data_IF_131887591511
#
_entry.id   IF_131887591511
#
_cell.length_a   1.000
_cell.length_b   1.000
_cell.length_c   1.000
_cell.angle_alpha   90.00
_cell.angle_beta   90.00
_cell.angle_gamma   90.00
#
_symmetry.space_group_name_H-M   'P 1'
#
loop_
_entity.id
_entity.type
_entity.pdbx_description
1 polymer ?
#
# COMPACT_ATOMS: atom_id res chain seq x y z
N UNK A 1 7.75 17.12 2.57
CA UNK A 1 6.91 15.90 3.55
C UNK A 1 7.24 14.37 2.59
N UNK A 2 8.06 13.65 2.87
CA UNK A 2 7.78 12.26 2.47
C UNK A 2 7.40 11.01 3.68
N UNK A 3 6.58 10.65 2.67
CA UNK A 3 6.21 9.51 3.95
C UNK A 3 6.18 8.30 3.25
N UNK A 4 7.08 7.23 4.37
CA UNK A 4 7.60 5.86 3.99
C UNK A 4 6.46 4.85 4.24
N UNK A 5 5.26 5.59 4.31
CA UNK A 5 4.24 4.63 3.88
C UNK A 5 3.08 5.36 3.00
N UNK A 6 2.24 4.08 2.39
CA UNK A 6 1.83 3.97 1.10
C UNK A 6 0.33 3.18 1.21
N UNK A 7 -0.79 4.33 0.82
CA UNK A 7 -2.06 3.47 0.16
C UNK A 7 -1.98 2.65 -0.98
N UNK A 8 -2.51 1.38 -1.00
CA UNK A 8 -2.89 0.71 -2.23
C UNK A 8 -4.18 0.59 -2.72
N UNK A 9 -5.23 1.31 -3.13
CA UNK A 9 -6.56 1.02 -3.27
C UNK A 9 -7.05 0.46 -4.26
N UNK A 10 -8.36 -0.43 -4.65
CA UNK A 10 -8.68 -0.69 -6.11
C UNK A 10 -8.04 -1.98 -6.25
N UNK A 11 -7.34 -2.95 -5.07
CA UNK A 11 -7.27 -4.13 -5.00
C UNK A 11 -8.73 -5.12 -5.21
N UNK A 12 -7.78 -6.04 -6.39
CA UNK A 12 -8.83 -7.54 -6.50
C UNK A 12 -9.01 -8.06 -5.17
N UNK A 13 -9.93 -8.45 -4.77
CA UNK A 13 -10.43 -9.07 -3.74
C UNK A 13 -9.78 -10.28 -3.21
N UNK A 14 -9.03 -11.41 -4.67
CA UNK A 14 -8.71 -12.38 -4.43
C UNK A 14 -6.80 -12.19 -4.41
N UNK A 15 -6.42 -10.87 -4.02
CA UNK A 15 -4.93 -10.75 -3.64
C UNK A 15 -4.96 -10.64 -2.55
N UNK A 16 -3.56 -11.56 -1.98
CA UNK A 16 -2.87 -12.09 -0.81
C UNK A 16 -2.01 -10.86 -0.48
N UNK A 17 -1.41 -10.79 0.41
CA UNK A 17 -0.67 -9.98 1.12
C UNK A 17 1.17 -10.83 0.33
N UNK A 18 0.89 -11.79 0.47
CA UNK A 18 2.16 -12.17 -0.40
C UNK A 18 2.03 -11.84 -2.48
N UNK A 19 0.78 -11.46 -2.83
CA UNK A 19 1.31 -10.97 -4.02
C UNK A 19 1.24 -9.75 -4.40
N UNK A 20 0.90 -8.74 -3.37
CA UNK A 20 1.16 -7.25 -3.20
C UNK A 20 2.27 -6.67 -2.59
N UNK A 21 2.95 -7.98 -1.64
CA UNK A 21 4.87 -7.61 -0.88
C UNK A 21 5.38 -8.15 -2.47
N UNK A 22 5.25 -8.87 -3.67
CA UNK A 22 5.65 -9.65 -4.68
C UNK A 22 5.49 -8.07 -5.41
N UNK A 23 4.56 -7.43 -5.98
CA UNK A 23 4.56 -6.59 -6.83
C UNK A 23 5.56 -5.29 -6.56
N UNK A 24 5.25 -5.13 -4.97
CA UNK A 24 5.46 -3.47 -4.57
C UNK A 24 7.39 -3.62 -3.81
N UNK A 25 7.88 -5.16 -3.95
CA UNK A 25 9.36 -5.42 -3.10
C UNK A 25 10.19 -5.07 -4.62
N UNK A 26 9.51 -4.78 -5.57
CA UNK A 26 10.35 -4.84 -7.22
C UNK A 26 10.86 -2.88 -6.52
N UNK A 27 10.18 -1.99 -6.20
CA UNK A 27 10.61 -0.74 -5.55
C UNK A 27 11.57 -0.68 -4.51
N UNK A 28 11.25 -1.26 -3.31
CA UNK A 28 12.35 -1.30 -2.28
C UNK A 28 11.53 -2.51 -1.03
N UNK A 29 12.79 -2.42 -0.03
CA UNK A 29 12.37 -2.98 1.08
C UNK A 29 10.97 -2.68 1.70
N UNK A 30 10.21 -3.89 1.94
CA UNK A 30 9.13 -3.36 2.43
C UNK A 30 8.98 -3.79 4.29
N UNK A 31 9.09 -3.14 5.11
CA UNK A 31 8.71 -3.35 6.27
C UNK A 31 7.50 -3.41 7.06
N UNK A 32 6.32 -3.17 6.78
CA UNK A 32 5.12 -3.59 7.09
C UNK A 32 4.35 -3.44 6.10
N UNK A 33 3.39 -4.28 5.80
CA UNK A 33 2.14 -4.65 5.11
C UNK A 33 0.95 -4.52 5.91
N UNK A 34 0.04 -4.14 5.69
CA UNK A 34 -1.63 -4.13 6.18
C UNK A 34 -2.64 -4.39 5.34
N UNK A 35 -3.38 -5.58 5.36
CA UNK A 35 -4.20 -5.58 4.72
C UNK A 35 -5.52 -5.66 5.40
N UNK A 36 -6.94 -4.68 4.84
CA UNK A 36 -7.63 -4.04 5.32
C UNK A 36 -9.24 -5.01 5.24
N UNK A 37 -9.36 -6.05 5.87
CA UNK A 37 -10.54 -7.16 5.77
C UNK A 37 -11.63 -5.97 6.40
N UNK A 38 -12.93 -6.53 5.89
CA UNK A 38 -14.15 -6.19 6.26
C UNK A 38 -14.35 -6.93 7.85
N UNK A 39 -14.90 -6.35 8.68
CA UNK A 39 -14.79 -7.07 10.00
C UNK A 39 -16.37 -7.98 10.27
N UNK A 40 -17.14 -7.59 9.54
CA UNK A 40 -18.99 -8.29 9.69
C UNK A 40 -18.75 -9.23 8.66
N UNK A 41 -17.85 -9.46 7.33
CA UNK A 41 -18.01 -10.52 6.32
C UNK A 41 -17.14 -11.23 5.96
N UNK A 42 -15.90 -10.48 6.80
CA UNK A 42 -14.67 -11.18 6.66
C UNK A 42 -13.28 -11.11 5.47
N UNK A 43 -14.17 -10.02 4.24
CA UNK A 43 -13.71 -9.98 2.88
C UNK A 43 -13.13 -9.06 2.53
N UNK A 44 -11.93 -9.36 2.06
CA UNK A 44 -10.87 -8.06 1.61
C UNK A 44 -11.58 -7.01 1.31
N UNK A 45 -11.47 -5.44 1.84
CA UNK A 45 -11.78 -4.36 1.50
C UNK A 45 -11.46 -3.98 0.05
N UNK A 46 -10.15 -4.48 -0.77
CA UNK A 46 -9.74 -4.53 -2.21
C UNK A 46 -9.03 -2.91 -1.41
N UNK A 47 -8.06 -2.85 -0.66
CA UNK A 47 -7.06 -2.46 -0.07
C UNK A 47 -6.25 -2.17 1.05
N UNK A 48 -5.03 -1.52 0.97
CA UNK A 48 -3.87 -2.62 1.65
C UNK A 48 -2.89 -1.00 2.12
N UNK A 49 -2.32 -0.99 2.74
CA UNK A 49 -1.44 -0.19 3.69
C UNK A 49 0.07 -1.08 3.59
N UNK A 50 1.25 -0.37 2.73
CA UNK A 50 2.65 -0.50 2.75
C UNK A 50 3.46 0.64 3.09
N UNK A 51 4.38 -0.12 4.26
CA UNK A 51 5.13 0.92 5.07
C UNK A 51 6.63 0.05 4.41
N UNK A 52 7.28 1.14 3.20
CA UNK A 52 8.72 0.96 2.96
C UNK A 52 9.61 1.17 4.53
N UNK A 53 11.10 0.81 3.90
CA UNK A 53 12.39 1.41 4.89
C UNK A 53 12.66 2.50 4.38
N UNK A 54 12.44 3.06 3.00
CA UNK A 54 12.75 4.20 2.18
C UNK A 54 11.71 4.70 2.07
N UNK A 55 12.22 6.33 1.96
CA UNK A 55 10.96 7.58 1.42
C UNK A 55 11.00 7.38 -0.30
N UNK A 56 12.60 6.94 -0.66
CA UNK A 56 12.08 6.80 -2.50
C UNK A 56 11.52 5.81 -2.71
N UNK A 57 11.76 4.78 -2.09
CA UNK A 57 11.12 3.14 -2.51
C UNK A 57 9.45 3.39 -2.82
N UNK A 58 9.10 4.64 -1.41
CA UNK A 58 7.90 4.97 -1.47
C UNK A 58 7.17 6.10 -2.67
N UNK A 59 8.11 6.96 -3.33
CA UNK A 59 7.87 7.60 -3.78
C UNK A 59 7.74 7.07 -5.23
N UNK A 60 8.84 6.09 -5.57
CA UNK A 60 9.04 5.51 -7.00
C UNK A 60 7.53 4.33 -6.98
N UNK A 61 7.24 3.86 -5.76
CA UNK A 61 5.72 2.70 -5.98
C UNK A 61 4.71 3.50 -5.96
N UNK A 62 4.47 4.64 -5.81
CA UNK A 62 3.20 5.57 -6.14
C UNK A 62 3.32 6.30 -7.03
N UNK A 63 4.61 6.50 -7.82
CA UNK A 63 4.89 6.97 -9.05
C UNK A 63 4.34 6.62 -9.92
N UNK A 64 5.30 5.19 -9.72
CA UNK A 64 5.09 3.90 -11.04
C UNK A 64 3.38 2.93 -10.80
N UNK A 65 2.88 2.85 -9.64
CA UNK A 65 1.81 1.97 -9.89
C UNK A 65 0.61 2.82 -9.40
N UNK A 66 0.58 3.88 -9.53
CA UNK A 66 -1.04 4.77 -9.29
C UNK A 66 -1.22 4.99 -10.64
N UNK A 67 -2.42 4.36 -10.90
CA UNK A 67 -3.03 4.21 -12.11
C UNK A 67 -2.59 2.61 -13.26
N UNK A 68 -1.91 2.56 -12.83
CA UNK A 68 -1.30 0.90 -13.26
C UNK A 68 -2.96 -0.24 -13.43
N UNK A 69 -2.75 -0.96 -14.47
CA UNK A 69 -3.80 -2.01 -14.75
C UNK A 69 -3.21 -3.09 -14.30
N UNK A 70 -4.08 -3.38 -12.55
CA UNK A 70 -3.73 -4.81 -12.34
C UNK A 70 -4.81 -5.80 -12.15
N UNK A 71 -4.80 -6.76 -12.67
CA UNK A 71 -5.93 -7.89 -12.75
C UNK A 71 -6.98 -7.11 -13.67
N UNK A 72 -7.08 -6.24 -14.60
CA UNK A 72 -7.94 -5.38 -15.02
C UNK A 72 -8.69 -4.35 -14.50
N UNK A 73 -7.87 -3.97 -13.35
CA UNK A 73 -8.03 -2.89 -12.72
C UNK A 73 -6.95 -1.91 -12.33
N UNK A 74 -7.16 -0.42 -12.16
CA UNK A 74 -6.62 0.39 -12.00
C UNK A 74 -5.93 0.18 -10.59
N UNK A 75 -5.29 0.37 -10.63
CA UNK A 75 -4.82 0.74 -8.56
C UNK A 75 -4.37 1.98 -8.42
N UNK A 76 -4.88 2.52 -7.36
CA UNK A 76 -4.84 3.52 -6.69
C UNK A 76 -3.87 3.79 -5.59
N UNK A 77 -2.86 4.27 -5.83
CA UNK A 77 -1.36 4.16 -4.77
C UNK A 77 -1.25 6.02 -4.21
N UNK A 78 -1.08 6.28 -3.53
CA UNK A 78 -1.05 7.03 -3.11
C UNK A 78 -0.53 7.63 -1.44
N UNK A 79 0.45 8.32 -1.09
CA UNK A 79 1.16 8.56 0.29
C UNK A 79 -0.16 8.18 1.13
N UNK A 80 0.12 7.45 2.36
CA UNK A 80 -0.76 7.32 3.38
C UNK A 80 -0.73 8.68 4.42
N UNK A 81 -1.53 8.89 4.62
CA UNK A 81 -1.44 9.99 5.64
C UNK A 81 -0.89 9.48 7.21
N UNK A 82 -0.14 9.65 7.60
CA UNK A 82 0.23 8.49 8.60
C UNK A 82 -0.03 9.78 9.53
N UNK A 83 -1.52 9.54 10.25
CA UNK A 83 -2.21 10.76 11.36
C UNK A 83 -1.02 10.38 12.69
N UNK A 84 -0.20 9.69 12.44
CA UNK A 84 0.91 9.84 13.85
C UNK A 84 1.63 11.18 13.58
N UNK A 85 0.98 11.48 14.03
CA UNK A 85 1.84 13.01 14.01
C UNK A 85 0.59 13.15 15.72
N UNK A 86 0.71 13.13 16.75
CA UNK A 86 1.85 13.93 17.56
C UNK A 86 1.84 13.21 19.13
N UNK A 87 2.59 12.84 19.63
CA UNK A 87 3.37 12.92 20.95
C UNK A 87 4.93 12.27 20.81
N UNK A 88 5.78 13.52 20.69
CA UNK A 88 6.81 14.27 21.29
C UNK A 88 6.60 14.69 22.33
N UNK A 89 7.15 13.79 23.23
CA UNK A 89 7.60 14.75 24.98
C UNK A 89 9.11 15.03 24.74
#
# INVERSE_FOLDING_TARGET
MSSKKIYVGNLKFSLKEENIRQIFSVYGAIQDLKMIYDRETGNFRGFAFITYASNEAAEDAVAQMNGQEVDGRNLKVTFAEDKRKEKQP
#
